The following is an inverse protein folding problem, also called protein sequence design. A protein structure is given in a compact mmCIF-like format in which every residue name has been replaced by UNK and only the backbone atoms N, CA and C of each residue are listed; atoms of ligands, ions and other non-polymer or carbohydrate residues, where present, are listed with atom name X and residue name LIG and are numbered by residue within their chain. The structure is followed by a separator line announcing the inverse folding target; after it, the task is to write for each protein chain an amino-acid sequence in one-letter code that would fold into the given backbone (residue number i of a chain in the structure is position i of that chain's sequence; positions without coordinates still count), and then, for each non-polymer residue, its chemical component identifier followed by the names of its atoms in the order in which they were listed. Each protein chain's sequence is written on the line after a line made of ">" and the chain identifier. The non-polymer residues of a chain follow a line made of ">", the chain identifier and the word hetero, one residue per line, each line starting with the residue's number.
data_IF_159925489155
#
_entry.id   IF_159925489155
#
_cell.length_a   1.000
_cell.length_b   1.000
_cell.length_c   1.000
_cell.angle_alpha   90.00
_cell.angle_beta   90.00
_cell.angle_gamma   90.00
#
_symmetry.space_group_name_H-M   'P 1'
#
loop_
_entity.id
_entity.type
_entity.pdbx_description
1 polymer ?
#
# COMPACT_ATOMS: atom_id res chain seq x y z
N UNK A 1 -1.45 20.62 21.53
CA UNK A 1 -2.48 20.45 21.27
C UNK A 1 -3.08 19.60 20.14
N UNK A 2 -4.12 18.83 20.08
CA UNK A 2 -4.18 18.01 18.61
C UNK A 2 -4.85 18.82 18.02
N UNK A 3 -4.03 19.33 16.82
CA UNK A 3 -4.92 20.16 15.61
C UNK A 3 -5.87 19.24 14.92
N UNK A 4 -6.51 19.38 13.88
CA UNK A 4 -6.51 18.29 13.19
C UNK A 4 -6.36 18.60 11.85
N UNK A 5 -4.92 19.29 11.88
CA UNK A 5 -4.04 18.97 10.55
C UNK A 5 -3.52 17.45 11.00
N UNK A 6 -3.21 17.07 12.48
CA UNK A 6 -3.24 15.93 12.30
C UNK A 6 -3.38 14.88 12.03
N UNK A 7 -4.50 14.91 11.78
CA UNK A 7 -5.24 13.76 10.60
C UNK A 7 -4.38 13.42 9.53
N UNK A 8 -4.16 14.74 8.68
CA UNK A 8 -3.42 14.28 7.38
C UNK A 8 -1.98 13.70 7.71
N UNK A 9 -1.70 13.94 8.43
CA UNK A 9 -0.09 13.69 8.52
C UNK A 9 0.56 12.47 8.14
N UNK A 10 -0.36 11.22 8.09
CA UNK A 10 -0.30 10.02 7.69
C UNK A 10 -0.55 9.80 6.15
N UNK A 11 -1.54 10.85 5.55
CA UNK A 11 -1.75 11.02 4.36
C UNK A 11 -0.51 11.45 3.81
N UNK A 12 -0.07 12.91 3.79
CA UNK A 12 1.60 13.56 3.33
C UNK A 12 2.39 12.29 3.43
N UNK A 13 2.76 11.78 4.54
CA UNK A 13 3.87 11.24 4.79
C UNK A 13 3.96 9.55 4.53
N UNK A 14 2.46 8.91 4.06
CA UNK A 14 2.62 7.49 3.45
C UNK A 14 2.18 7.32 2.18
N UNK A 15 0.67 8.16 2.34
CA UNK A 15 0.06 7.98 0.49
C UNK A 15 1.14 8.75 -0.43
N UNK A 16 0.88 10.26 -0.60
CA UNK A 16 2.08 10.59 -1.19
C UNK A 16 3.80 10.27 -1.67
N UNK A 17 4.40 9.67 -0.78
CA UNK A 17 5.38 8.58 -1.40
C UNK A 17 4.79 7.22 -2.18
N UNK A 18 4.00 6.55 -1.48
CA UNK A 18 3.07 5.42 -1.91
C UNK A 18 2.91 5.68 -3.31
N UNK A 19 2.23 6.72 -3.63
CA UNK A 19 1.76 6.90 -4.81
C UNK A 19 3.09 7.17 -6.13
N UNK A 20 4.28 7.85 -5.65
CA UNK A 20 5.60 7.95 -6.16
C UNK A 20 5.58 6.33 -6.80
N UNK A 21 6.03 5.67 -5.66
CA UNK A 21 6.52 4.12 -5.70
C UNK A 21 5.41 3.19 -6.57
N UNK A 22 4.16 3.87 -6.84
CA UNK A 22 2.97 2.89 -7.26
C UNK A 22 3.34 2.37 -8.47
N UNK A 23 4.60 2.72 -9.36
CA UNK A 23 4.60 2.12 -10.38
C UNK A 23 3.70 3.01 -11.90
N UNK A 24 3.10 3.59 -11.78
CA UNK A 24 2.29 4.52 -12.39
C UNK A 24 2.94 5.32 -13.12
N UNK A 25 4.19 6.69 -12.95
CA UNK A 25 5.23 7.39 -13.12
C UNK A 25 6.21 6.70 -13.92
N UNK A 26 6.69 6.02 -12.65
CA UNK A 26 7.84 5.11 -12.98
C UNK A 26 7.72 3.66 -13.19
N UNK A 27 8.41 2.80 -14.08
CA UNK A 27 8.23 1.62 -13.90
C UNK A 27 9.15 1.04 -12.40
N UNK A 28 8.61 0.50 -11.87
CA UNK A 28 9.66 -0.44 -10.67
C UNK A 28 10.29 -1.27 -11.16
N UNK A 29 10.28 -2.34 -12.50
CA UNK A 29 11.81 -2.59 -13.08
C UNK A 29 13.05 -1.53 -13.45
N UNK A 30 12.75 -0.41 -13.50
CA UNK A 30 13.57 0.88 -13.43
C UNK A 30 14.64 1.49 -12.23
N UNK A 31 13.78 1.27 -11.20
CA UNK A 31 14.33 1.39 -9.93
C UNK A 31 15.24 0.89 -9.69
N UNK A 32 16.41 1.49 -8.66
CA UNK A 32 17.56 1.11 -8.29
C UNK A 32 17.22 -0.31 -7.29
N UNK A 33 18.08 -0.71 -6.94
CA UNK A 33 18.18 -2.32 -6.21
C UNK A 33 17.51 -1.71 -5.19
N UNK A 34 17.85 -0.78 -4.15
CA UNK A 34 17.60 -0.43 -2.81
C UNK A 34 16.22 -0.22 -2.90
N UNK A 35 15.57 0.51 -3.45
CA UNK A 35 14.23 1.13 -3.64
C UNK A 35 13.01 0.05 -4.21
N UNK A 36 13.69 -0.90 -5.35
CA UNK A 36 12.62 -2.04 -5.65
C UNK A 36 11.72 -2.68 -4.23
N UNK A 37 12.73 -3.42 -3.22
CA UNK A 37 11.55 -3.67 -1.97
C UNK A 37 10.84 -2.51 -1.68
N UNK A 38 10.55 -1.50 -1.33
CA UNK A 38 9.81 -0.01 -0.74
C UNK A 38 8.30 0.05 -2.03
N UNK A 39 8.76 -0.16 -2.82
CA UNK A 39 7.36 -0.33 -4.07
C UNK A 39 7.03 -1.74 -3.69
N UNK A 40 7.88 -2.73 -3.52
CA UNK A 40 6.73 -4.04 -3.37
C UNK A 40 6.09 -4.00 -2.00
N UNK A 41 6.79 -3.01 -0.93
CA UNK A 41 6.15 -3.53 0.22
C UNK A 41 5.01 -2.49 0.48
N UNK A 42 4.41 -1.32 -0.56
CA UNK A 42 3.24 -0.86 -0.71
C UNK A 42 1.92 -1.60 -1.39
N UNK A 43 1.00 -1.49 -0.32
CA UNK A 43 -0.23 -2.23 -1.13
C UNK A 43 -0.37 -1.48 -2.46
N UNK A 44 -0.62 -0.10 -2.37
CA UNK A 44 -0.79 0.36 -3.66
C UNK A 44 -0.27 0.25 -4.63
N UNK A 45 1.00 -0.17 -5.16
CA UNK A 45 1.61 -1.05 -5.93
C UNK A 45 0.67 -2.44 -6.96
N UNK A 46 0.58 -3.03 -5.44
CA UNK A 46 -0.21 -4.13 -5.67
C UNK A 46 -1.34 -3.98 -6.82
N UNK A 47 -2.23 -2.95 -5.79
CA UNK A 47 -3.64 -2.74 -6.28
C UNK A 47 -3.45 -2.04 -8.24
N UNK A 48 -2.44 -0.97 -8.24
CA UNK A 48 -2.28 -0.85 -9.73
C UNK A 48 -1.68 -1.89 -10.69
N UNK A 49 -0.88 -2.53 -10.17
CA UNK A 49 -0.46 -3.79 -11.02
C UNK A 49 -1.70 -4.51 -11.51
N UNK A 50 -2.43 -4.76 -10.31
CA UNK A 50 -3.94 -5.71 -10.95
C UNK A 50 -4.89 -4.79 -11.86
N UNK A 51 -4.67 -3.28 -11.54
CA UNK A 51 -5.68 -2.59 -12.47
C UNK A 51 -4.99 -2.42 -13.99
N UNK A 52 -3.83 -2.05 -13.97
CA UNK A 52 -2.62 -2.73 -15.46
C UNK A 52 -3.06 -3.31 -15.77
N UNK A 53 -3.22 -4.66 -14.96
CA UNK A 53 -3.34 -6.26 -16.21
C UNK A 53 -5.14 -6.28 -16.87
N UNK A 54 -5.70 -5.81 -15.68
CA UNK A 54 -7.06 -5.63 -16.18
C UNK A 54 -7.53 -5.05 -18.03
N UNK A 55 -6.76 -3.87 -17.83
CA UNK A 55 -7.13 -2.80 -17.93
C UNK A 55 -6.34 -2.30 -19.91
N UNK A 56 -5.23 -3.15 -19.59
CA UNK A 56 -3.55 -3.36 -20.68
C UNK A 56 -3.21 -5.00 -20.80
N UNK A 57 -3.54 -5.65 -20.19
CA UNK A 57 -3.23 -7.18 -20.47
C UNK A 57 -1.71 -7.46 -19.70
N UNK A 58 -1.09 -6.04 -19.32
CA UNK A 58 0.21 -6.28 -18.98
C UNK A 58 0.77 -6.02 -17.58
N UNK A 59 1.49 -7.01 -17.12
CA UNK A 59 2.41 -6.58 -15.36
C UNK A 59 3.03 -7.48 -15.59
N UNK A 60 3.85 -6.69 -14.58
CA UNK A 60 5.61 -6.37 -14.16
C UNK A 60 5.64 -7.97 -12.84
N UNK A 61 4.71 -7.77 -11.88
CA UNK A 61 4.59 -8.80 -11.13
C UNK A 61 3.73 -9.75 -11.18
N UNK A 62 4.16 -11.25 -10.48
CA UNK A 62 2.76 -12.39 -10.86
C UNK A 62 1.50 -11.87 -9.95
N UNK A 63 0.11 -11.55 -10.43
CA UNK A 63 -0.46 -11.12 -10.24
C UNK A 63 -1.00 -11.71 -9.09
N UNK A 64 -1.15 -13.14 -9.39
CA UNK A 64 -1.40 -13.97 -7.70
C UNK A 64 -0.74 -13.23 -6.42
N UNK A 65 0.37 -13.44 -6.60
CA UNK A 65 0.84 -12.74 -5.48
C UNK A 65 0.28 -10.92 -5.27
N UNK A 66 0.23 -10.21 -6.10
CA UNK A 66 -0.52 -9.07 -5.57
C UNK A 66 -1.68 -8.91 -4.84
N UNK A 67 -2.81 -10.11 -5.59
CA UNK A 67 -3.94 -10.28 -4.63
C UNK A 67 -3.95 -11.07 -3.53
N UNK A 68 -2.97 -12.29 -3.41
CA UNK A 68 -2.82 -12.86 -1.58
C UNK A 68 -1.79 -11.36 -1.13
N UNK A 69 -1.23 -10.41 -1.19
CA UNK A 69 -0.80 -9.43 -0.52
C UNK A 69 -1.55 -9.14 -0.32
N UNK A 70 -2.76 -8.03 -1.19
CA UNK A 70 -2.95 -7.30 -0.27
C UNK A 70 -4.81 -7.97 0.15
N UNK A 71 -4.79 -9.20 0.24
CA UNK A 71 -5.72 -9.93 0.83
C UNK A 71 -5.09 -10.38 2.67
N UNK A 72 -3.61 -10.43 2.76
CA UNK A 72 -2.91 -9.96 3.54
C UNK A 72 -2.86 -9.20 4.69
N UNK A 73 -2.79 -8.39 4.07
CA UNK A 73 -2.35 -6.63 3.97
C UNK A 73 -3.52 -5.71 4.98
N UNK A 74 -5.01 -6.51 3.98
CA UNK A 74 -6.39 -6.31 4.40
C UNK A 74 -6.63 -6.91 5.84
N UNK A 75 -6.56 -8.00 6.11
CA UNK A 75 -7.10 -8.92 6.98
C UNK A 75 -5.87 -8.45 8.25
N UNK A 76 -4.62 -8.48 8.15
CA UNK A 76 -4.13 -8.13 9.04
C UNK A 76 -4.08 -6.63 9.81
N UNK A 77 -4.02 -5.13 8.60
CA UNK A 77 -4.43 -4.09 9.53
C UNK A 77 -5.83 -4.13 9.89
N UNK A 78 -6.87 -4.77 9.42
CA UNK A 78 -8.41 -4.80 10.03
C UNK A 78 -8.29 -5.83 11.28
N UNK A 79 -7.93 -6.42 11.62
CA UNK A 79 -7.19 -7.65 12.40
C UNK A 79 -6.42 -6.37 14.04
N UNK A 80 -5.61 -5.62 13.83
CA UNK A 80 -4.88 -4.93 14.27
C UNK A 80 -5.92 -3.76 14.69
N UNK A 81 -6.70 -3.31 13.91
CA UNK A 81 -7.61 -2.25 13.77
C UNK A 81 -8.70 -2.63 15.39
N UNK A 82 -9.35 -3.63 14.84
CA UNK A 82 -9.89 -4.30 15.95
C UNK A 82 -9.45 -4.82 17.15
N UNK A 83 -8.17 -5.07 17.73
CA UNK A 83 -7.46 -5.35 18.90
C UNK A 83 -7.51 -4.06 19.34
N UNK A 84 -6.90 -3.27 18.55
CA UNK A 84 -6.45 -1.84 19.09
C UNK A 84 -7.87 -0.54 19.20
N UNK A 85 -8.59 -1.11 18.63
CA UNK A 85 -10.06 -0.43 19.17
C UNK A 85 -10.52 -1.18 20.47
N UNK A 86 -11.09 -2.95 20.38
CA UNK A 86 -11.50 -3.39 21.67
C UNK A 86 -10.40 -2.90 23.22
N UNK A 87 -8.99 -2.75 23.08
CA UNK A 87 -8.15 -2.60 24.03
C UNK A 87 -8.57 -0.55 24.33
N UNK A 88 -8.80 -0.19 23.49
CA UNK A 88 -9.11 1.36 23.91
C UNK A 88 -10.14 1.26 24.27
N UNK A 89 -11.32 0.59 24.51
CA UNK A 89 -12.74 0.71 24.70
C UNK A 89 -13.54 -0.32 25.42
N UNK A 90 -12.37 -1.14 26.18
CA UNK A 90 -12.72 -2.21 27.23
C UNK A 90 -11.69 -1.83 28.50
N UNK A 91 -11.27 0.11 28.65
CA UNK A 91 -10.95 0.25 29.72
C UNK A 91 -12.55 1.03 30.39
#
# INVERSE_FOLDING_TARGET
>A
IPTIEMFNLPIFLFVTPMFLFSGTFFPVSNLPVWAKPFALAFPLYHLVELARMLCLGRHETVPLLSVIYLLVFSALFTFLALVFMRRRLVK
#
